data_IF_510314244402
#
_entry.id   IF_510314244402
#
_cell.length_a   1.000
_cell.length_b   1.000
_cell.length_c   1.000
_cell.angle_alpha   90.00
_cell.angle_beta   90.00
_cell.angle_gamma   90.00
#
_symmetry.space_group_name_H-M   'P 1'
#
loop_
_entity.id
_entity.type
_entity.pdbx_description
1 polymer ?
#
# COMPACT_ATOMS: atom_id res chain seq x y z
N UNK A 1 -64.38 -2.45 20.42
CA UNK A 1 -62.89 -1.72 20.52
C UNK A 1 -62.13 -2.51 20.38
N UNK A 2 -60.76 -2.23 20.32
CA UNK A 2 -59.38 -3.17 19.67
C UNK A 2 -58.52 -3.11 20.96
N UNK A 3 -58.30 -5.01 21.00
CA UNK A 3 -57.40 -5.40 21.43
C UNK A 3 -55.95 -5.53 20.58
N UNK A 4 -55.06 -4.97 21.11
CA UNK A 4 -53.57 -4.78 21.04
C UNK A 4 -52.74 -5.57 20.44
N UNK A 5 -52.18 -5.02 19.01
CA UNK A 5 -51.22 -5.47 18.08
C UNK A 5 -49.98 -6.09 19.15
N UNK A 6 -49.49 -7.55 19.12
CA UNK A 6 -48.54 -7.73 19.94
C UNK A 6 -47.21 -7.59 18.71
N UNK A 7 -46.35 -7.15 18.96
CA UNK A 7 -45.20 -8.05 18.20
C UNK A 7 -44.88 -8.45 16.90
N UNK A 8 -44.79 -7.07 16.16
CA UNK A 8 -43.58 -6.61 15.25
C UNK A 8 -42.48 -7.03 15.92
N UNK A 9 -41.50 -8.01 16.63
CA UNK A 9 -39.73 -7.99 16.83
C UNK A 9 -39.19 -7.01 15.46
N UNK A 10 -38.83 -6.06 15.58
CA UNK A 10 -37.85 -5.52 14.69
C UNK A 10 -37.12 -5.76 15.36
N UNK A 11 -35.74 -6.18 14.21
CA UNK A 11 -34.82 -6.57 14.50
C UNK A 11 -34.11 -5.07 14.40
N UNK A 12 -33.40 -4.25 15.57
CA UNK A 12 -32.89 -3.38 15.49
C UNK A 12 -31.54 -3.38 15.07
N UNK A 13 -31.54 -3.76 13.62
CA UNK A 13 -30.41 -3.45 13.00
C UNK A 13 -29.34 -2.67 13.72
N UNK A 14 -28.31 -2.58 14.58
CA UNK A 14 -27.32 -1.84 15.14
C UNK A 14 -27.55 -0.34 14.27
N UNK A 15 -27.37 0.71 14.77
CA UNK A 15 -27.44 2.44 14.03
C UNK A 15 -25.89 1.87 13.45
N UNK A 16 -25.84 1.50 12.33
CA UNK A 16 -23.97 1.89 11.62
C UNK A 16 -23.62 3.31 12.07
N UNK A 17 -22.26 3.45 12.68
CA UNK A 17 -21.79 4.21 13.52
C UNK A 17 -20.63 4.81 12.42
N UNK A 18 -20.66 5.90 12.26
CA UNK A 18 -19.59 6.77 11.27
C UNK A 18 -18.40 6.11 11.07
N UNK A 19 -17.74 5.45 12.71
CA UNK A 19 -16.47 4.78 12.89
C UNK A 19 -16.22 3.91 11.99
N UNK A 20 -17.09 3.11 11.15
CA UNK A 20 -17.00 1.59 10.55
C UNK A 20 -16.72 1.59 9.26
N UNK A 21 -16.85 2.75 8.74
CA UNK A 21 -16.70 3.04 7.16
C UNK A 21 -15.53 2.29 6.92
N UNK A 22 -15.31 0.73 6.36
CA UNK A 22 -14.48 0.03 6.37
C UNK A 22 -14.39 -0.45 4.48
N UNK A 23 -15.50 -0.15 3.62
CA UNK A 23 -15.63 -0.28 2.06
C UNK A 23 -16.64 0.67 1.40
N UNK A 24 -16.60 0.25 0.28
CA UNK A 24 -17.37 1.62 -0.26
C UNK A 24 -19.06 0.52 -0.37
N UNK A 25 -19.03 -0.06 -0.18
CA UNK A 25 -21.07 -0.65 0.20
C UNK A 25 -21.11 0.10 1.26
N UNK A 26 -20.21 -0.31 2.44
CA UNK A 26 -20.53 0.69 3.80
C UNK A 26 -20.66 1.89 3.73
N UNK A 27 -20.55 2.51 2.92
CA UNK A 27 -20.53 4.19 2.91
C UNK A 27 -21.65 4.35 1.99
N UNK A 28 -22.42 3.83 1.12
CA UNK A 28 -23.50 3.80 0.35
C UNK A 28 -24.42 3.18 0.88
N UNK A 29 -24.18 2.41 1.70
CA UNK A 29 -25.77 1.95 2.36
C UNK A 29 -25.73 3.27 3.94
N UNK A 30 -24.96 3.73 4.64
CA UNK A 30 -24.99 4.64 5.27
C UNK A 30 -25.36 6.09 4.44
N UNK A 31 -24.65 6.72 3.82
CA UNK A 31 -25.43 7.48 2.91
C UNK A 31 -26.70 7.68 2.40
N UNK A 32 -27.08 6.54 2.08
CA UNK A 32 -28.44 6.43 2.21
C UNK A 32 -30.00 6.49 2.98
N UNK A 33 -29.15 5.93 4.03
CA UNK A 33 -30.45 6.19 5.33
C UNK A 33 -30.04 7.77 5.81
N UNK A 34 -28.89 8.35 5.54
CA UNK A 34 -29.07 9.85 5.87
C UNK A 34 -29.71 11.23 5.46
N UNK A 35 -30.39 11.81 6.22
CA UNK A 35 -30.94 13.22 5.36
C UNK A 35 -30.37 13.86 4.92
N UNK A 36 -30.17 14.28 3.53
CA UNK A 36 -29.36 15.12 2.97
C UNK A 36 -29.31 16.76 3.28
N UNK A 37 -29.99 16.84 4.04
CA UNK A 37 -29.45 18.19 4.79
C UNK A 37 -28.72 17.97 6.27
N UNK A 38 -28.62 16.06 6.51
CA UNK A 38 -28.16 16.53 8.19
C UNK A 38 -26.05 17.27 8.00
N UNK A 39 -25.58 17.64 9.06
CA UNK A 39 -24.83 17.91 9.17
C UNK A 39 -23.66 16.85 9.29
N UNK A 40 -23.86 15.56 9.97
CA UNK A 40 -23.19 14.22 10.00
C UNK A 40 -23.35 13.81 8.49
N UNK A 41 -23.91 13.95 7.53
CA UNK A 41 -24.06 13.38 5.80
C UNK A 41 -22.61 13.76 5.40
N UNK A 42 -22.23 15.21 5.70
CA UNK A 42 -20.95 15.62 5.24
C UNK A 42 -19.67 15.15 6.11
N UNK A 43 -19.68 15.50 7.73
CA UNK A 43 -18.47 14.92 8.46
C UNK A 43 -18.18 12.93 7.56
N UNK A 44 -19.32 12.65 7.16
CA UNK A 44 -19.35 10.40 6.15
C UNK A 44 -18.64 10.81 5.19
N UNK A 45 -18.87 11.62 4.79
CA UNK A 45 -18.55 12.16 3.15
C UNK A 45 -17.03 12.19 2.99
N UNK A 46 -16.65 13.31 4.22
CA UNK A 46 -14.98 13.60 4.39
C UNK A 46 -13.88 12.77 4.85
N UNK A 47 -14.99 11.57 5.47
CA UNK A 47 -14.01 10.38 6.17
C UNK A 47 -14.22 9.40 5.30
N UNK A 48 -14.95 9.60 4.73
CA UNK A 48 -14.97 8.73 3.22
C UNK A 48 -14.13 8.72 2.36
N UNK A 49 -13.86 10.53 1.83
CA UNK A 49 -12.70 10.31 1.31
C UNK A 49 -11.44 10.39 1.36
N UNK A 50 -10.83 10.93 2.64
CA UNK A 50 -10.04 10.39 3.82
C UNK A 50 -9.41 9.01 2.99
N UNK A 51 -10.45 8.13 3.44
CA UNK A 51 -10.45 6.57 3.81
C UNK A 51 -9.97 6.32 2.68
N UNK A 52 -10.71 6.89 1.59
CA UNK A 52 -10.47 6.40 -0.45
C UNK A 52 -8.86 6.92 -0.41
N UNK A 53 -8.82 7.91 0.19
CA UNK A 53 -7.20 8.39 0.01
C UNK A 53 -6.17 8.11 0.26
N UNK A 54 -6.52 7.45 1.33
CA UNK A 54 -5.46 6.28 2.59
C UNK A 54 -5.58 5.14 1.75
N UNK A 55 -6.87 4.73 1.00
CA UNK A 55 -6.63 3.58 0.25
C UNK A 55 -6.03 3.71 -1.28
N UNK A 56 -5.91 4.80 -1.82
CA UNK A 56 -5.11 5.65 -2.78
C UNK A 56 -3.63 5.59 -2.08
N UNK A 57 -3.32 5.47 -1.14
CA UNK A 57 -2.06 5.59 -1.01
C UNK A 57 -1.20 4.22 -0.20
N UNK A 58 -2.21 3.10 -0.89
CA UNK A 58 -2.11 2.16 -0.51
C UNK A 58 -1.73 1.07 -1.84
N UNK A 59 -1.07 0.27 -2.12
CA UNK A 59 -0.81 -0.89 -3.13
C UNK A 59 -1.64 -1.63 -2.82
N UNK A 60 -2.60 -1.73 -4.22
CA UNK A 60 -3.59 -2.26 -4.46
C UNK A 60 -3.55 -3.58 -5.63
N UNK A 61 -3.75 -4.92 -6.24
CA UNK A 61 -3.56 -5.52 -7.56
C UNK A 61 -4.62 -4.83 -8.00
N UNK A 62 -5.31 -4.39 -8.06
CA UNK A 62 -6.13 -3.39 -9.28
C UNK A 62 -5.24 -2.60 -10.01
N UNK A 63 -4.60 -1.89 -9.26
CA UNK A 63 -4.20 -0.54 -10.17
C UNK A 63 -3.10 -0.70 -11.13
N UNK A 64 -3.36 0.34 -12.17
CA UNK A 64 -3.00 -0.04 -13.33
C UNK A 64 -0.96 0.09 -12.89
N UNK A 65 0.03 -0.23 -13.68
CA UNK A 65 1.65 0.19 -13.84
C UNK A 65 1.53 1.30 -13.47
N UNK A 66 1.48 2.29 -13.77
CA UNK A 66 1.37 3.57 -14.32
C UNK A 66 1.17 3.92 -12.75
N UNK A 67 0.37 3.75 -12.50
CA UNK A 67 -0.01 4.41 -11.21
C UNK A 67 0.53 3.80 -9.53
N UNK A 68 1.13 2.45 -10.18
CA UNK A 68 1.96 1.72 -9.28
C UNK A 68 3.30 2.49 -8.89
N UNK A 69 3.76 2.54 -10.52
CA UNK A 69 5.08 3.70 -10.07
C UNK A 69 4.96 4.82 -9.62
N UNK A 70 3.75 5.72 -10.14
CA UNK A 70 3.80 6.86 -9.43
C UNK A 70 3.48 6.48 -7.51
N UNK A 71 3.10 5.44 -7.17
CA UNK A 71 2.76 5.10 -5.86
C UNK A 71 4.62 4.91 -5.13
N UNK A 72 5.17 3.95 -5.84
CA UNK A 72 6.54 3.90 -5.44
C UNK A 72 7.67 5.12 -5.84
N UNK A 73 7.18 5.94 -6.60
CA UNK A 73 8.03 6.68 -6.10
C UNK A 73 7.88 8.00 -5.09
N UNK A 74 6.45 8.16 -4.80
CA UNK A 74 6.22 9.44 -3.76
C UNK A 74 6.31 8.38 -2.47
N UNK A 75 7.31 6.82 -2.12
CA UNK A 75 7.16 6.55 -1.33
C UNK A 75 8.77 6.46 -1.70
N UNK A 76 9.08 6.56 -2.48
CA UNK A 76 11.21 6.95 -2.34
C UNK A 76 11.82 6.25 -3.28
N UNK A 77 10.92 5.47 -4.28
CA UNK A 77 11.52 4.04 -5.08
C UNK A 77 11.37 4.61 -6.30
N UNK A 78 12.29 4.39 -7.13
CA UNK A 78 12.55 4.78 -8.22
C UNK A 78 12.68 3.51 -9.35
N UNK A 79 12.05 3.44 -10.27
CA UNK A 79 11.49 2.55 -11.52
C UNK A 79 12.33 2.66 -12.64
N UNK A 80 12.28 1.13 -13.19
CA UNK A 80 13.13 1.51 -14.48
C UNK A 80 13.01 0.12 -15.38
N UNK A 81 12.82 0.10 -16.47
CA UNK A 81 12.06 -1.09 -17.27
C UNK A 81 13.63 -1.24 -18.13
N UNK A 82 13.55 -2.70 -18.38
CA UNK A 82 14.71 -3.22 -19.02
C UNK A 82 14.18 -4.01 -20.07
N UNK A 83 15.07 -4.25 -21.36
CA UNK A 83 14.55 -5.97 -22.03
C UNK A 83 16.09 -6.80 -21.54
N UNK A 84 16.18 -7.68 -21.65
CA UNK A 84 17.35 -8.17 -20.90
C UNK A 84 17.50 -9.59 -21.58
N UNK A 85 17.56 -9.97 -22.57
CA UNK A 85 17.94 -11.39 -23.17
C UNK A 85 16.19 -11.71 -23.82
N UNK A 86 15.08 -10.94 -24.30
CA UNK A 86 13.99 -10.91 -24.84
C UNK A 86 12.86 -11.39 -23.30
N UNK A 87 13.61 -10.88 -22.39
CA UNK A 87 12.52 -10.98 -21.43
C UNK A 87 12.41 -9.48 -20.46
N UNK A 88 11.00 -8.79 -20.10
CA UNK A 88 10.98 -7.81 -19.76
C UNK A 88 11.53 -8.19 -18.22
N UNK A 89 12.35 -6.74 -17.72
CA UNK A 89 12.93 -6.51 -16.32
C UNK A 89 12.38 -5.62 -15.96
N UNK A 90 11.53 -5.31 -14.48
CA UNK A 90 11.19 -4.26 -14.03
C UNK A 90 12.33 -4.39 -12.64
N UNK A 91 13.04 -2.79 -12.55
CA UNK A 91 13.85 -2.81 -11.32
C UNK A 91 13.38 -1.44 -10.60
N UNK A 92 13.15 -1.87 -9.31
CA UNK A 92 12.96 -0.59 -8.24
C UNK A 92 14.02 -0.25 -7.61
N UNK A 93 14.29 0.98 -7.32
CA UNK A 93 15.92 1.54 -6.59
C UNK A 93 15.19 2.48 -5.96
N UNK A 94 16.65 2.42 -4.90
CA UNK A 94 16.16 3.67 -3.57
C UNK A 94 17.97 4.29 -3.66
N UNK A 95 17.71 5.14 -3.38
CA UNK A 95 19.04 5.81 -2.71
C UNK A 95 19.10 6.31 -1.27
N UNK A 96 18.61 6.08 -0.54
CA UNK A 96 18.03 6.39 0.77
C UNK A 96 17.78 4.90 1.36
N UNK A 97 18.28 4.55 2.48
CA UNK A 97 17.44 4.11 3.36
C UNK A 97 17.40 4.89 4.76
N UNK A 98 16.25 4.68 5.37
CA UNK A 98 15.59 5.35 6.21
C UNK A 98 16.77 6.55 7.31
N UNK A 99 16.63 7.63 6.20
CA UNK A 99 17.23 8.50 5.88
C UNK A 99 19.18 8.43 5.74
N UNK A 100 19.48 7.69 5.46
CA UNK A 100 20.71 7.60 5.17
C UNK A 100 21.30 7.33 3.64
N UNK A 101 21.83 8.14 2.97
CA UNK A 101 22.24 7.27 1.81
C UNK A 101 22.42 6.24 1.77
N UNK A 102 22.45 5.19 1.16
CA UNK A 102 22.75 3.97 0.85
C UNK A 102 23.09 3.46 -0.38
N UNK A 103 24.00 3.66 -1.18
CA UNK A 103 24.56 2.98 -2.22
C UNK A 103 23.64 1.42 -2.94
N UNK A 104 23.01 1.42 -4.27
CA UNK A 104 22.74 0.26 -4.75
C UNK A 104 21.73 -0.71 -4.23
N UNK A 105 20.54 -0.04 -3.45
CA UNK A 105 19.41 -0.60 -2.80
C UNK A 105 18.61 -0.72 -4.43
N UNK A 106 18.90 -1.85 -4.98
CA UNK A 106 17.65 -2.61 -5.84
C UNK A 106 17.36 -4.01 -5.36
N UNK A 107 15.86 -3.78 -6.12
CA UNK A 107 15.29 -5.49 -6.47
C UNK A 107 14.80 -5.29 -7.66
N UNK A 108 14.84 -6.68 -8.35
CA UNK A 108 14.52 -6.42 -9.66
C UNK A 108 13.76 -8.18 -9.78
N UNK A 109 12.68 -8.09 -11.00
CA UNK A 109 12.32 -9.44 -11.33
C UNK A 109 11.83 -9.25 -12.80
N UNK A 110 11.78 -10.69 -13.77
CA UNK A 110 11.74 -10.43 -14.94
C UNK A 110 10.71 -11.52 -15.95
N UNK A 111 10.03 -11.21 -16.74
CA UNK A 111 9.14 -12.21 -17.10
C UNK A 111 9.42 -12.27 -18.57
N UNK A 112 9.31 -13.72 -19.43
CA UNK A 112 9.45 -13.94 -20.74
C UNK A 112 7.79 -13.75 -20.99
N UNK A 113 6.80 -13.90 -20.06
CA UNK A 113 5.40 -13.74 -20.66
C UNK A 113 5.08 -12.08 -20.20
N UNK A 114 4.27 -11.63 -21.68
CA UNK A 114 3.73 -10.39 -21.68
C UNK A 114 2.55 -10.38 -20.86
N UNK A 115 1.92 -10.87 -20.15
CA UNK A 115 0.33 -11.21 -19.43
C UNK A 115 1.21 -11.12 -18.15
N UNK A 116 2.19 -11.38 -17.38
CA UNK A 116 2.68 -11.25 -16.43
C UNK A 116 3.40 -9.86 -16.18
N UNK A 117 3.60 -8.89 -17.00
CA UNK A 117 4.15 -7.78 -16.60
C UNK A 117 3.43 -7.17 -15.18
N UNK A 118 2.43 -7.01 -15.75
CA UNK A 118 1.31 -6.42 -14.62
C UNK A 118 1.68 -6.84 -13.31
N UNK A 119 1.45 -8.46 -13.17
CA UNK A 119 1.82 -8.79 -11.63
C UNK A 119 3.05 -9.19 -11.24
N UNK A 120 4.13 -9.12 -11.92
CA UNK A 120 5.34 -9.11 -11.35
C UNK A 120 5.86 -7.19 -11.06
N UNK A 121 5.17 -6.75 -11.28
CA UNK A 121 5.66 -4.87 -11.47
C UNK A 121 4.75 -4.98 -9.87
N UNK A 122 3.41 -5.72 -9.98
CA UNK A 122 2.55 -5.47 -8.51
C UNK A 122 3.73 -6.49 -7.33
N UNK A 123 3.90 -7.23 -7.45
CA UNK A 123 4.35 -7.67 -6.88
C UNK A 123 6.16 -7.45 -6.32
N UNK A 124 6.76 -7.15 -7.42
CA UNK A 124 7.95 -6.24 -6.66
C UNK A 124 7.65 -5.05 -5.89
N UNK A 125 6.61 -4.31 -6.16
CA UNK A 125 6.34 -3.01 -5.55
C UNK A 125 5.56 -3.26 -4.01
N UNK A 126 5.19 -4.20 -4.28
CA UNK A 126 4.43 -5.33 -2.73
C UNK A 126 5.77 -5.20 -1.76
N UNK A 127 6.81 -6.28 -2.47
CA UNK A 127 7.88 -7.03 -1.74
C UNK A 127 9.19 -5.60 -1.52
N UNK A 128 9.16 -4.23 -2.29
CA UNK A 128 10.22 -3.66 -1.74
C UNK A 128 9.26 -2.83 -0.49
N UNK A 129 7.97 -2.81 -0.33
CA UNK A 129 7.31 -2.01 0.18
C UNK A 129 7.60 -2.55 1.72
N UNK A 130 7.22 -4.39 1.82
CA UNK A 130 7.48 -4.58 3.03
C UNK A 130 9.05 -4.90 3.08
N UNK A 131 9.99 -4.83 2.53
CA UNK A 131 11.49 -5.05 3.02
C UNK A 131 11.81 -3.21 3.35
N UNK A 132 11.40 -2.46 3.00
CA UNK A 132 11.18 -1.27 3.60
C UNK A 132 10.42 -1.09 5.67
N UNK A 133 10.05 -1.84 5.24
CA UNK A 133 9.19 -1.76 6.82
C UNK A 133 9.91 -3.70 7.92
N UNK A 134 10.44 -4.30 7.35
CA UNK A 134 10.77 -5.34 7.76
C UNK A 134 12.57 -5.16 7.89
N UNK A 135 13.20 -4.55 7.34
CA UNK A 135 14.56 -4.19 7.41
C UNK A 135 14.89 -2.50 8.01
N UNK A 136 14.52 -2.19 8.82
CA UNK A 136 14.49 -0.68 9.19
C UNK A 136 15.80 -0.86 10.00
N UNK A 137 16.77 -1.44 10.70
CA UNK A 137 17.87 -1.29 11.29
C UNK A 137 18.74 -2.01 10.35
N UNK A 138 18.68 -2.58 9.28
CA UNK A 138 19.81 -3.02 8.14
C UNK A 138 19.64 -2.67 7.17
N UNK A 139 20.75 -3.39 6.14
CA UNK A 139 20.59 -3.23 4.68
C UNK A 139 20.09 -3.89 3.80
N UNK A 140 18.82 -4.16 3.44
CA UNK A 140 18.49 -5.24 2.31
C UNK A 140 19.57 -5.71 0.88
N UNK A 141 19.52 -6.49 0.49
CA UNK A 141 19.97 -7.34 -0.96
C UNK A 141 19.50 -8.15 -1.21
N UNK A 142 19.11 -8.02 -2.55
CA UNK A 142 18.68 -9.39 -3.51
C UNK A 142 19.35 -10.14 -4.31
N UNK A 143 19.23 -11.69 -3.91
CA UNK A 143 20.37 -12.64 -4.34
C UNK A 143 20.07 -13.01 -5.74
N UNK A 144 20.91 -13.88 -6.23
CA UNK A 144 20.53 -14.21 -7.84
C UNK A 144 19.53 -15.36 -7.73
N UNK A 145 19.04 -15.75 -6.89
CA UNK A 145 17.62 -16.35 -6.58
C UNK A 145 16.36 -15.81 -6.32
N UNK A 146 16.69 -14.53 -6.41
CA UNK A 146 15.82 -13.39 -6.14
C UNK A 146 15.02 -13.46 -4.65
N UNK A 147 15.46 -14.44 -3.80
CA UNK A 147 15.77 -14.14 -2.63
C UNK A 147 16.26 -12.74 -1.53
N UNK A 148 15.95 -12.58 -0.60
CA UNK A 148 16.36 -11.26 -0.30
C UNK A 148 16.82 -11.67 1.44
N UNK A 149 17.93 -10.84 1.49
CA UNK A 149 18.44 -10.76 2.96
C UNK A 149 19.35 -9.52 3.19
N UNK A 150 19.59 -9.82 4.42
CA UNK A 150 20.53 -8.74 4.88
C UNK A 150 21.74 -8.58 4.40
N UNK A 151 22.63 -7.58 3.70
CA UNK A 151 23.59 -7.35 3.38
C UNK A 151 24.39 -7.09 4.42
N UNK A 152 25.42 -7.76 5.06
CA UNK A 152 26.57 -7.85 6.57
C UNK A 152 27.25 -6.42 6.27
N UNK A 153 27.84 -6.50 4.82
CA UNK A 153 28.47 -5.31 4.68
C UNK A 153 27.99 -3.66 4.39
N UNK A 154 26.98 -3.86 4.42
CA UNK A 154 25.98 -2.22 3.64
C UNK A 154 26.04 -2.13 4.63
N UNK A 155 24.82 -2.93 5.66
CA UNK A 155 24.16 -3.00 7.12
C UNK A 155 25.68 -2.40 8.09
N UNK A 156 26.52 -2.79 8.02
CA UNK A 156 27.62 -2.12 8.91
C UNK A 156 28.06 -0.70 8.92
N UNK A 157 28.20 -0.49 7.50
CA UNK A 157 28.47 0.69 6.81
C UNK A 157 27.05 1.80 7.09
N UNK A 158 25.76 1.21 7.24
CA UNK A 158 24.56 2.27 7.39
C UNK A 158 24.57 2.62 8.63
N UNK A 159 24.87 1.27 9.90
CA UNK A 159 24.83 1.59 11.01
C UNK A 159 25.68 2.57 11.69
N UNK A 160 27.08 2.46 11.24
CA UNK A 160 28.20 3.61 11.48
C UNK A 160 28.07 4.83 11.08
N UNK A 161 27.04 5.23 9.93
CA UNK A 161 26.30 6.34 9.49
C UNK A 161 25.07 6.61 10.07
N UNK A 162 24.82 5.98 10.27
CA UNK A 162 23.40 6.28 11.15
C UNK A 162 23.47 6.79 12.53
N UNK A 163 24.58 6.26 13.11
CA UNK A 163 25.27 6.83 15.01
C UNK A 163 26.03 8.43 14.42
N UNK A 164 26.87 8.29 13.56
CA UNK A 164 27.34 10.02 12.95
C UNK A 164 25.83 10.97 12.86
N UNK A 165 25.47 10.24 12.21
CA UNK A 165 24.32 11.34 12.11
C UNK A 165 23.32 11.69 12.97
N UNK A 166 23.31 11.44 13.95
CA UNK A 166 22.76 11.57 15.12
C UNK A 166 21.15 11.01 15.22
N UNK A 167 20.89 9.64 14.26
CA UNK A 167 19.83 8.88 14.37
C UNK A 167 19.68 8.10 15.33
#
# INVERSE_FOLDING_TARGET
MKRKNRDIKWRRRRPIHPTYITTQEDYETLITHMSKESPQRTSVREKFTQFMEAKKKNLNPSMGIMEIRELMKERGWISEDKMIDANYTIIFRREDWHGIQVPNICFLTCTSDRKEIHSIVYELARTCLNIWEEFEDSVPYQKEDGTIEESLPLTKWYTLKKKQSGF
#
